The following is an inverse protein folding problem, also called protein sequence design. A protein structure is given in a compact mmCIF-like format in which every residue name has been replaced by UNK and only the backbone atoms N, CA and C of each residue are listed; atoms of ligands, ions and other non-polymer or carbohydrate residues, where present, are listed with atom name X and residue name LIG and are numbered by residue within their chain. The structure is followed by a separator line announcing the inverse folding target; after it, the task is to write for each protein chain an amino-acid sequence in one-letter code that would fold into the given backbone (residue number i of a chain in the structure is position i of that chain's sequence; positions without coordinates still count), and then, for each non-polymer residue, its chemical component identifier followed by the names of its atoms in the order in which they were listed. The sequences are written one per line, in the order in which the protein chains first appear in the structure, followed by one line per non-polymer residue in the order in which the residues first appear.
data_IF_004221508086
#
_entry.id   IF_004221508086
#
_cell.length_a   1.000
_cell.length_b   1.000
_cell.length_c   1.000
_cell.angle_alpha   90.00
_cell.angle_beta   90.00
_cell.angle_gamma   90.00
#
_symmetry.space_group_name_H-M   'P 1'
#
loop_
_entity.id
_entity.type
_entity.pdbx_description
1 polymer ?
#
# COMPACT_ATOMS: atom_id res chain seq x y z
N UNK A 1 2.32 -6.24 17.06
CA UNK A 1 2.78 -5.86 15.86
C UNK A 1 1.48 -5.77 15.18
N UNK A 2 1.12 -4.00 14.78
CA UNK A 2 -0.20 -3.88 14.17
C UNK A 2 0.05 -4.21 12.78
N UNK A 3 1.22 -4.30 12.13
CA UNK A 3 1.34 -4.52 10.62
C UNK A 3 0.82 -6.20 10.20
N UNK A 4 0.86 -7.36 10.72
CA UNK A 4 0.23 -8.30 10.82
C UNK A 4 -0.94 -8.39 10.61
N UNK A 5 -1.92 -7.57 11.66
CA UNK A 5 -3.18 -7.77 12.14
C UNK A 5 -3.68 -6.92 11.32
N UNK A 6 -3.92 -5.66 10.36
CA UNK A 6 -4.31 -4.81 9.89
C UNK A 6 -4.06 -5.11 7.77
N UNK A 7 -3.40 -6.49 7.33
CA UNK A 7 -2.75 -7.38 6.55
C UNK A 7 -3.56 -8.24 6.48
N UNK A 8 -3.76 -8.97 7.97
CA UNK A 8 -4.77 -10.29 7.23
C UNK A 8 -6.39 -9.46 7.49
N UNK A 9 -6.55 -8.55 7.79
CA UNK A 9 -8.08 -7.93 7.73
C UNK A 9 -8.49 -7.47 5.99
N UNK A 10 -6.89 -6.84 5.90
CA UNK A 10 -7.15 -6.63 4.00
C UNK A 10 -7.38 -7.98 3.00
N UNK A 11 -6.51 -8.96 3.87
CA UNK A 11 -6.21 -9.77 3.04
C UNK A 11 -7.99 -11.03 3.30
N UNK A 12 -8.86 -10.68 4.26
CA UNK A 12 -10.11 -11.37 4.62
C UNK A 12 -11.16 -10.42 3.60
N UNK A 13 -10.91 -9.60 3.13
CA UNK A 13 -11.41 -9.08 2.34
C UNK A 13 -12.03 -7.40 3.12
N UNK A 14 -11.68 -7.30 4.57
CA UNK A 14 -12.26 -5.98 4.90
C UNK A 14 -12.05 -4.60 4.39
N UNK A 15 -12.45 -3.81 4.61
CA UNK A 15 -12.35 -2.22 3.41
C UNK A 15 -12.05 -1.62 4.92
N UNK A 16 -10.56 -1.09 4.80
CA UNK A 16 -10.11 -0.02 5.70
C UNK A 16 -10.07 1.05 5.61
N UNK A 17 -10.44 2.16 6.39
CA UNK A 17 -10.23 3.37 6.24
C UNK A 17 -9.85 4.75 6.93
N UNK A 18 -9.56 5.61 7.22
CA UNK A 18 -9.19 6.74 8.33
C UNK A 18 -9.03 6.26 9.68
N UNK A 19 -8.21 6.22 10.63
CA UNK A 19 -6.82 6.37 10.49
C UNK A 19 -6.42 5.17 9.94
N UNK A 20 -6.42 4.16 9.77
CA UNK A 20 -5.12 2.94 9.20
C UNK A 20 -5.56 3.33 7.80
N UNK A 21 -5.48 3.30 7.20
CA UNK A 21 -5.82 3.08 5.66
C UNK A 21 -6.43 4.88 4.46
N UNK A 22 -5.40 5.00 3.97
CA UNK A 22 -5.99 6.57 2.77
C UNK A 22 -6.16 5.85 1.49
N UNK A 23 -6.96 5.92 0.56
CA UNK A 23 -6.76 6.33 -0.89
C UNK A 23 -5.39 6.89 -1.39
N UNK A 24 -4.85 6.78 -2.90
CA UNK A 24 -3.68 7.10 -3.56
C UNK A 24 -3.68 6.89 -4.92
N UNK A 25 -5.10 8.23 -4.84
CA UNK A 25 -5.25 7.94 -6.33
C UNK A 25 -3.90 8.61 -7.08
N UNK A 26 -3.04 9.27 -7.16
CA UNK A 26 -1.43 9.70 -7.35
C UNK A 26 -0.65 8.68 -7.73
N UNK A 27 -0.98 7.35 -6.96
CA UNK A 27 -0.58 5.97 -7.62
C UNK A 27 -0.82 4.86 -8.61
N UNK A 28 -1.96 5.34 -8.59
CA UNK A 28 -3.30 4.01 -9.39
C UNK A 28 -4.46 3.46 -8.94
N UNK A 29 -5.11 3.29 -9.49
CA UNK A 29 -6.57 3.00 -9.00
C UNK A 29 -6.13 2.25 -7.99
N UNK A 30 -7.15 1.98 -7.03
CA UNK A 30 -7.58 0.71 -5.99
C UNK A 30 -6.09 0.45 -5.31
N UNK A 31 -5.47 1.95 -5.69
CA UNK A 31 -3.93 1.93 -4.28
C UNK A 31 -4.20 2.62 -3.54
N UNK A 32 -3.64 2.31 -2.09
CA UNK A 32 -3.85 3.02 -0.90
C UNK A 32 -2.47 2.66 -0.29
N UNK A 33 -2.33 3.58 1.02
CA UNK A 33 -1.73 4.00 2.47
C UNK A 33 -2.29 3.20 3.32
N UNK A 34 -1.37 1.58 4.23
CA UNK A 34 -1.26 1.49 5.70
C UNK A 34 -0.66 2.50 6.04
N UNK A 35 -1.11 2.93 7.21
CA UNK A 35 -0.83 3.44 8.25
C UNK A 35 -0.42 2.78 9.51
N UNK A 36 0.90 2.20 9.65
CA UNK A 36 1.25 1.18 10.74
C UNK A 36 1.82 1.90 11.89
N UNK A 37 1.59 1.81 13.37
CA UNK A 37 2.70 2.01 14.09
C UNK A 37 3.29 0.36 15.04
N UNK A 38 5.09 0.65 14.83
CA UNK A 38 5.08 -0.65 15.27
C UNK A 38 6.42 0.05 16.15
N UNK A 39 6.13 -0.39 17.44
CA UNK A 39 6.95 -0.25 18.86
C UNK A 39 7.12 1.85 18.87
N UNK A 40 8.43 2.10 18.39
CA UNK A 40 8.51 3.76 18.18
C UNK A 40 8.32 4.54 17.12
N UNK A 41 8.06 3.65 15.99
CA UNK A 41 8.05 4.18 14.51
C UNK A 41 6.69 4.07 13.74
N UNK A 42 6.66 4.62 12.99
CA UNK A 42 5.49 4.84 11.94
C UNK A 42 6.06 4.29 11.02
N UNK A 43 5.26 3.48 10.06
CA UNK A 43 5.21 2.55 8.95
C UNK A 43 4.27 3.03 7.70
N UNK A 44 4.47 3.10 6.61
CA UNK A 44 3.83 3.44 5.73
C UNK A 44 3.99 1.81 4.37
N UNK A 45 2.95 1.65 4.17
CA UNK A 45 3.00 0.61 3.51
C UNK A 45 1.85 1.00 1.97
N UNK A 46 2.09 1.39 1.24
CA UNK A 46 1.67 1.43 -0.44
C UNK A 46 1.07 -0.24 -0.49
N UNK A 47 -0.48 -0.28 -0.99
CA UNK A 47 -0.33 -1.35 -1.66
C UNK A 47 -1.71 -1.42 -2.35
N UNK A 48 -2.04 -2.18 -3.20
CA UNK A 48 -2.87 -2.03 -4.19
C UNK A 48 -3.87 -3.42 -4.04
N UNK A 49 -5.15 -3.21 -4.00
CA UNK A 49 -6.50 -4.02 -3.57
C UNK A 49 -6.74 -4.30 -5.25
N UNK A 50 -6.59 -5.73 -5.13
CA UNK A 50 -7.09 -6.68 -6.20
C UNK A 50 -8.23 -7.54 -5.60
N UNK A 51 -8.97 -8.26 -6.87
CA UNK A 51 -9.93 -9.69 -6.32
C UNK A 51 -9.41 -10.46 -5.75
N UNK A 52 -8.01 -10.85 -6.02
CA UNK A 52 -7.32 -12.24 -5.61
C UNK A 52 -6.36 -12.00 -4.56
N UNK A 53 -5.80 -10.51 -4.21
CA UNK A 53 -5.09 -10.55 -3.50
C UNK A 53 -4.69 -8.58 -3.48
N UNK A 54 -3.96 -8.91 -2.22
CA UNK A 54 -2.91 -7.55 -1.95
C UNK A 54 -1.59 -7.75 -2.22
N UNK A 55 -1.46 -6.28 -3.18
CA UNK A 55 0.00 -6.01 -4.32
C UNK A 55 0.37 -5.37 -3.19
N UNK A 56 1.58 -5.37 -2.80
CA UNK A 56 2.37 -4.62 -1.60
C UNK A 56 3.74 -3.80 -2.71
N UNK A 57 3.70 -2.28 -3.05
CA UNK A 57 3.98 -1.77 -3.86
C UNK A 57 5.67 -0.75 -3.31
N UNK A 58 5.14 -0.40 -1.67
CA UNK A 58 6.55 -0.42 -1.43
C UNK A 58 6.17 0.06 0.15
N UNK A 59 7.27 -0.05 0.97
CA UNK A 59 7.57 -0.14 2.38
C UNK A 59 8.13 0.68 3.08
N UNK A 60 7.95 2.22 3.82
CA UNK A 60 8.83 2.53 4.07
C UNK A 60 8.41 3.53 5.42
N UNK A 61 9.51 4.05 6.69
CA UNK A 61 9.52 4.92 7.30
C UNK A 61 8.68 6.46 6.98
N UNK A 62 7.99 6.86 8.27
CA UNK A 62 7.32 7.97 7.63
C UNK A 62 8.51 8.89 8.20
N UNK A 63 9.24 9.64 7.40
CA UNK A 63 10.02 10.81 7.90
C UNK A 63 9.27 12.21 7.49
N UNK A 64 8.37 12.14 6.66
CA UNK A 64 7.66 13.55 6.24
C UNK A 64 6.05 12.70 6.53
N UNK A 65 5.57 14.25 5.83
CA UNK A 65 4.06 14.53 6.23
C UNK A 65 3.58 13.78 5.43
N UNK A 66 3.96 13.87 3.63
CA UNK A 66 3.70 13.85 2.45
C UNK A 66 5.03 12.64 1.97
N UNK A 67 4.06 11.56 1.10
CA UNK A 67 4.78 10.22 0.30
C UNK A 67 5.95 10.83 -0.64
N UNK A 68 7.13 11.03 -0.41
CA UNK A 68 8.14 11.04 -1.08
C UNK A 68 8.46 10.54 -2.58
N UNK A 69 8.76 11.80 -3.88
CA UNK A 69 8.11 11.38 -5.22
C UNK A 69 9.06 10.27 -5.12
N UNK A 70 10.38 10.09 -4.87
CA UNK A 70 11.07 8.52 -4.88
C UNK A 70 10.27 7.41 -5.15
N UNK A 71 9.03 7.47 -3.96
CA UNK A 71 8.70 6.38 -3.53
C UNK A 71 7.14 6.42 -4.47
N UNK A 72 6.79 7.62 -4.84
CA UNK A 72 5.68 6.99 -5.43
C UNK A 72 6.40 6.77 -7.15
N UNK A 73 7.47 7.01 -7.63
CA UNK A 73 8.07 6.60 -9.00
C UNK A 73 8.09 5.19 -8.83
N UNK A 74 8.81 4.86 -7.40
CA UNK A 74 8.56 3.19 -7.44
C UNK A 74 7.80 2.57 -7.33
N UNK A 75 6.08 2.74 -6.71
CA UNK A 75 5.25 2.21 -6.91
C UNK A 75 4.81 2.26 -8.05
N UNK A 76 4.67 3.60 -8.65
CA UNK A 76 4.13 3.37 -10.50
C UNK A 76 4.75 2.36 -11.38
N UNK A 77 6.21 2.46 -11.28
CA UNK A 77 6.45 1.18 -11.65
C UNK A 77 7.00 -0.12 -11.52
N UNK A 78 6.57 -0.52 -10.12
CA UNK A 78 6.19 -1.79 -9.72
C UNK A 78 4.51 -2.04 -10.21
N UNK A 79 3.63 -0.66 -9.56
CA UNK A 79 2.68 -1.20 -10.50
C UNK A 79 2.42 -1.51 -11.80
N UNK A 80 2.84 -0.66 -12.70
CA UNK A 80 3.11 -0.98 -14.55
C UNK A 80 3.41 -2.06 -14.88
N UNK A 81 5.01 -2.82 -14.12
CA UNK A 81 5.05 -3.96 -14.61
C UNK A 81 4.19 -5.48 -14.32
N UNK A 82 3.52 -5.50 -12.72
CA UNK A 82 2.43 -5.96 -12.01
C UNK A 82 1.06 -5.86 -13.48
N UNK A 83 0.78 -4.89 -13.66
CA UNK A 83 -0.20 -5.02 -14.47
C UNK A 83 0.05 -5.26 -16.02
N UNK A 84 1.29 -5.33 -16.68
CA UNK A 84 1.61 -6.02 -17.60
C UNK A 84 2.21 -7.20 -17.69
N UNK A 85 2.06 -7.72 -16.49
CA UNK A 85 2.24 -9.46 -16.49
C UNK A 85 1.03 -10.27 -16.27
N UNK A 86 0.15 -9.21 -15.73
CA UNK A 86 -1.35 -9.88 -15.46
C UNK A 86 -2.39 -10.04 -16.83
N UNK A 87 -1.54 -9.02 -17.99
CA UNK A 87 -2.43 -9.19 -19.41
C UNK A 87 -1.66 -10.41 -20.23
N UNK A 88 -0.94 -10.84 -19.66
CA UNK A 88 -0.41 -12.15 -20.90
C UNK A 88 -0.90 -13.30 -19.98
N UNK A 89 -1.27 -13.45 -18.86
CA UNK A 89 -2.33 -14.43 -18.63
C UNK A 89 -3.67 -14.85 -18.41
#
# INVERSE_FOLDING_TARGET
MEAGLLLRRLQQGESLSLPQSRALPNIGARCHELRVRDENQNWRIVYRIDEDRILILDVFKKTTRQIPDAVIKRCRRSLGEYDLARRVQ
#
